data_IF_541239570153
#
_entry.id   IF_541239570153
#
_cell.length_a   1.000
_cell.length_b   1.000
_cell.length_c   1.000
_cell.angle_alpha   90.00
_cell.angle_beta   90.00
_cell.angle_gamma   90.00
#
_symmetry.space_group_name_H-M   'P 1'
#
loop_
_entity.id
_entity.type
_entity.pdbx_description
1 polymer ?
#
# COMPACT_ATOMS: atom_id res chain seq x y z
N UNK A 1 -12.15 10.00 12.96
CA UNK A 1 -12.14 10.77 11.48
C UNK A 1 -12.40 9.50 10.60
N UNK A 2 -13.63 9.04 9.76
CA UNK A 2 -14.03 8.37 8.63
C UNK A 2 -12.83 8.61 8.03
N UNK A 3 -12.15 6.92 7.49
CA UNK A 3 -10.85 6.84 6.81
C UNK A 3 -9.83 7.58 7.30
N UNK A 4 -9.56 7.33 8.43
CA UNK A 4 -8.10 7.90 8.71
C UNK A 4 -7.17 7.27 8.44
N UNK A 5 -6.54 6.94 7.85
CA UNK A 5 -4.96 6.06 7.34
C UNK A 5 -3.95 6.18 8.36
N UNK A 6 -3.83 7.64 9.21
CA UNK A 6 -2.77 7.52 9.97
C UNK A 6 -2.92 6.84 11.43
N UNK A 7 -4.17 6.14 11.67
CA UNK A 7 -4.44 4.95 12.17
C UNK A 7 -3.43 4.12 12.33
N UNK A 8 -3.07 3.57 10.35
CA UNK A 8 -2.81 2.37 10.68
C UNK A 8 -1.04 1.98 10.97
N UNK A 9 -1.34 1.10 11.66
CA UNK A 9 0.00 0.95 12.02
C UNK A 9 1.04 0.38 10.85
N UNK A 10 0.44 -0.85 10.12
CA UNK A 10 1.40 -1.27 9.04
C UNK A 10 0.85 -0.74 7.72
N UNK A 11 1.65 -0.28 6.79
CA UNK A 11 0.87 -0.19 4.82
C UNK A 11 1.48 -1.85 4.63
N UNK A 12 0.45 -2.02 3.78
CA UNK A 12 0.46 -3.23 2.94
C UNK A 12 0.40 -3.12 1.68
N UNK A 13 1.20 -3.67 0.66
CA UNK A 13 0.86 -2.90 -1.00
C UNK A 13 0.98 -4.71 -2.16
N UNK A 14 -0.59 -5.06 -2.18
CA UNK A 14 -0.44 -5.80 -3.29
C UNK A 14 0.19 -6.04 -4.27
N UNK A 15 1.37 -6.93 -4.83
CA UNK A 15 2.34 -6.60 -5.96
C UNK A 15 1.37 -7.55 -7.47
N UNK A 16 1.96 -6.84 -8.22
CA UNK A 16 0.87 -7.52 -9.48
C UNK A 16 0.08 -6.51 -9.69
N UNK A 17 -1.11 -6.83 -9.87
CA UNK A 17 -2.64 -6.54 -9.72
C UNK A 17 -3.55 -7.39 -9.32
N UNK A 18 -4.68 -6.37 -8.84
CA UNK A 18 -6.02 -7.34 -8.24
C UNK A 18 -6.94 -6.92 -8.92
N UNK A 19 -7.84 -7.89 -8.99
CA UNK A 19 -9.35 -7.48 -9.46
C UNK A 19 -10.17 -6.25 -8.86
N UNK A 20 -10.03 -5.31 -9.35
CA UNK A 20 -10.62 -4.06 -9.09
C UNK A 20 -12.06 -3.69 -9.30
N UNK A 21 -12.98 -5.21 -9.45
CA UNK A 21 -14.06 -5.37 -9.14
C UNK A 21 -14.50 -5.80 -7.42
N UNK A 22 -13.72 -6.55 -6.90
CA UNK A 22 -13.80 -6.73 -5.46
C UNK A 22 -14.38 -5.69 -4.86
N UNK A 23 -15.01 -5.63 -3.86
CA UNK A 23 -15.00 -4.98 -3.23
C UNK A 23 -15.13 -5.54 -1.36
N UNK A 24 -15.36 -4.80 -0.54
CA UNK A 24 -14.68 -5.01 1.02
C UNK A 24 -14.43 -6.61 0.76
N UNK A 25 -15.43 -7.33 1.16
CA UNK A 25 -15.13 -8.43 1.60
C UNK A 25 -14.34 -9.16 0.31
N UNK A 26 -14.43 -8.86 -0.83
CA UNK A 26 -13.61 -9.92 -1.71
C UNK A 26 -11.79 -9.45 -1.52
N UNK A 27 -11.80 -8.28 -1.08
CA UNK A 27 -10.47 -7.62 -0.97
C UNK A 27 -9.50 -8.21 0.36
N UNK A 28 -10.81 -8.25 1.57
CA UNK A 28 -10.49 -8.89 3.03
C UNK A 28 -10.06 -10.18 2.88
N UNK A 29 -11.21 -11.19 1.65
CA UNK A 29 -10.90 -12.21 1.91
C UNK A 29 -9.43 -13.05 1.08
N UNK A 30 -8.97 -11.94 -0.11
CA UNK A 30 -7.57 -11.46 -0.12
C UNK A 30 -6.71 -10.95 0.33
N UNK A 31 -6.67 -10.72 1.43
CA UNK A 31 -5.40 -10.32 2.73
C UNK A 31 -5.56 -11.57 3.28
N UNK A 32 -6.54 -12.02 3.42
CA UNK A 32 -6.61 -13.46 4.52
C UNK A 32 -6.38 -14.73 3.30
N UNK A 33 -6.55 -14.85 2.41
CA UNK A 33 -5.77 -16.03 1.96
C UNK A 33 -4.79 -16.37 1.13
N UNK A 34 -4.34 -15.01 0.38
CA UNK A 34 -2.88 -14.69 0.29
C UNK A 34 -1.93 -13.80 0.56
N UNK A 35 -2.66 -13.03 1.85
CA UNK A 35 -1.22 -12.69 2.57
C UNK A 35 -0.91 -12.95 3.93
N UNK A 36 -2.21 -14.11 4.20
CA UNK A 36 -2.14 -14.91 5.67
C UNK A 36 -2.13 -13.85 6.25
N UNK A 37 -2.67 -12.38 6.32
CA UNK A 37 -2.77 -11.66 7.19
C UNK A 37 -4.13 -11.15 8.09
N UNK A 38 -4.43 -11.28 8.99
CA UNK A 38 -5.49 -10.48 9.68
C UNK A 38 -6.10 -9.52 9.20
N UNK A 39 -6.97 -8.90 8.70
CA UNK A 39 -7.82 -7.93 7.63
C UNK A 39 -8.29 -6.94 8.56
N UNK A 40 -8.65 -7.80 9.49
CA UNK A 40 -9.29 -6.59 10.42
C UNK A 40 -7.93 -6.10 11.50
N UNK A 41 -6.90 -6.56 11.44
CA UNK A 41 -5.49 -5.20 12.00
C UNK A 41 -5.74 -4.21 11.89
N UNK A 42 -4.86 -3.60 12.39
CA UNK A 42 -4.87 -2.01 12.35
C UNK A 42 -3.96 -1.74 11.04
N UNK A 43 -4.27 -2.12 10.01
CA UNK A 43 -3.02 -1.88 9.11
C UNK A 43 -3.75 -1.74 7.80
N UNK A 44 -3.50 -0.62 6.43
CA UNK A 44 -3.36 -0.62 5.38
C UNK A 44 -3.68 -0.89 4.30
N UNK A 45 -4.31 -1.75 3.63
CA UNK A 45 -3.69 -2.63 2.24
C UNK A 45 -3.73 -2.17 0.86
N UNK A 46 -3.02 -2.02 0.65
CA UNK A 46 -2.96 -1.23 -0.63
C UNK A 46 -3.40 -2.48 -2.20
N UNK A 47 -4.01 -2.03 -3.13
CA UNK A 47 -4.72 -2.62 -4.05
C UNK A 47 -4.79 -2.01 -5.22
N UNK A 48 -4.08 -2.71 -6.23
CA UNK A 48 -4.00 -1.76 -8.26
C UNK A 48 -4.47 -2.63 -9.16
N UNK A 49 -4.99 -1.86 -9.91
CA UNK A 49 -5.51 -2.43 -11.05
C UNK A 49 -4.57 -2.83 -12.53
N UNK A 50 -4.59 -2.92 -13.09
CA UNK A 50 -3.62 -3.32 -14.36
C UNK A 50 -3.42 -2.09 -15.12
N UNK A 51 -4.22 -1.05 -15.37
CA UNK A 51 -4.14 0.30 -15.60
C UNK A 51 -3.87 1.05 -14.50
N UNK A 52 -2.99 0.97 -13.46
CA UNK A 52 -2.32 1.29 -12.73
C UNK A 52 -2.72 2.61 -12.15
N UNK A 53 -3.64 3.35 -12.90
CA UNK A 53 -4.74 4.80 -12.65
C UNK A 53 -5.23 4.54 -11.28
N UNK A 54 -5.74 3.89 -10.54
CA UNK A 54 -6.45 3.48 -9.58
C UNK A 54 -5.91 2.53 -8.38
N UNK A 55 -6.17 3.23 -7.34
CA UNK A 55 -5.78 2.36 -6.21
C UNK A 55 -7.13 2.41 -5.24
N UNK A 56 -7.27 1.17 -4.94
CA UNK A 56 -8.06 0.98 -3.89
C UNK A 56 -7.46 0.85 -2.31
N UNK A 57 -7.63 1.56 -0.95
CA UNK A 57 -7.32 0.94 0.32
C UNK A 57 -7.80 0.92 1.11
N UNK A 58 -7.82 -0.56 1.69
CA UNK A 58 -8.74 -1.08 2.71
C UNK A 58 -8.26 -1.00 4.07
N UNK A 59 -9.04 -0.44 4.91
CA UNK A 59 -8.74 -0.49 6.25
C UNK A 59 -9.62 -0.63 7.41
N UNK A 60 -9.39 -1.27 8.75
CA UNK A 60 -10.32 -1.80 9.86
C UNK A 60 -10.00 -0.76 10.57
N UNK A 61 -11.24 -0.12 10.85
CA UNK A 61 -11.60 1.47 11.92
C UNK A 61 -11.86 0.67 13.48
N UNK A 62 -12.20 -0.54 13.48
CA UNK A 62 -12.24 -1.36 14.56
C UNK A 62 -14.00 -1.08 15.27
N UNK A 63 -14.27 -0.64 13.96
CA UNK A 63 -16.18 -0.76 14.14
C UNK A 63 -16.57 -1.09 12.93
N UNK A 64 -15.77 -1.02 12.15
CA UNK A 64 -16.12 -1.41 10.04
C UNK A 64 -14.97 -1.20 9.63
N UNK A 65 -14.91 -1.46 8.26
CA UNK A 65 -13.81 -1.52 7.27
C UNK A 65 -14.63 -0.26 6.21
N UNK A 66 -13.34 0.45 5.91
CA UNK A 66 -13.47 1.83 4.94
C UNK A 66 -12.80 1.24 3.97
N UNK A 67 -13.27 1.82 2.59
CA UNK A 67 -12.70 1.27 1.50
C UNK A 67 -12.55 2.67 0.72
N UNK A 68 -11.38 2.91 0.76
CA UNK A 68 -10.94 4.49 -0.22
C UNK A 68 -10.73 4.16 -1.20
N UNK A 69 -10.84 4.50 -2.07
CA UNK A 69 -10.84 4.71 -3.65
C UNK A 69 -9.99 5.93 -4.34
N UNK A 70 -8.96 6.15 -4.90
CA UNK A 70 -8.18 7.16 -5.51
C UNK A 70 -8.29 6.80 -7.03
N UNK A 71 -8.26 7.50 -8.04
CA UNK A 71 -8.39 7.56 -9.15
C UNK A 71 -7.72 8.86 -9.61
N UNK A 72 -6.08 8.60 -10.05
CA UNK A 72 -5.60 9.55 -10.81
C UNK A 72 -6.48 10.45 -12.25
N UNK A 73 -6.31 11.35 -12.28
CA UNK A 73 -6.54 11.97 -13.75
C UNK A 73 -5.20 12.57 -14.53
N UNK A 74 -4.46 11.99 -14.22
CA UNK A 74 -3.01 12.32 -14.86
C UNK A 74 -1.85 11.37 -14.35
N UNK A 75 -1.69 10.77 -15.13
CA UNK A 75 -0.17 9.73 -14.74
C UNK A 75 -0.73 8.24 -14.61
N UNK A 76 0.06 7.42 -13.78
CA UNK A 76 0.29 5.93 -13.52
C UNK A 76 0.98 5.68 -11.97
N UNK A 77 0.06 5.05 -10.85
CA UNK A 77 1.36 4.60 -9.79
C UNK A 77 2.57 3.67 -10.47
N UNK A 78 3.72 3.81 -9.75
CA UNK A 78 4.94 2.97 -9.90
C UNK A 78 4.19 1.79 -9.11
N UNK A 79 3.63 0.92 -9.57
CA UNK A 79 3.42 -0.42 -8.57
C UNK A 79 4.45 -1.50 -8.84
N UNK A 80 4.56 -1.70 -7.99
CA UNK A 80 5.44 -3.32 -7.57
C UNK A 80 5.11 -4.42 -8.35
N UNK A 81 5.32 -5.10 -9.46
CA UNK A 81 5.24 -5.91 -9.89
C UNK A 81 5.68 -7.65 -9.49
N UNK A 82 6.58 -7.85 -8.80
CA UNK A 82 6.86 -8.95 -8.25
C UNK A 82 5.98 -10.20 -7.70
N UNK A 83 7.30 -11.53 -8.03
CA UNK A 83 6.00 -12.47 -7.50
C UNK A 83 5.97 -12.87 -6.06
N UNK A 84 6.30 -11.89 -4.96
CA UNK A 84 6.28 -11.84 -3.78
C UNK A 84 4.45 -11.60 -3.71
N UNK A 85 3.79 -11.88 -3.11
CA UNK A 85 1.82 -11.19 -3.56
C UNK A 85 1.76 -9.97 -2.81
N UNK A 86 2.70 -9.80 -1.98
CA UNK A 86 2.50 -8.75 -0.68
C UNK A 86 3.65 -8.23 -0.36
N UNK A 87 3.61 -6.89 0.05
CA UNK A 87 5.03 -6.46 0.49
C UNK A 87 4.67 -5.27 1.82
N UNK A 88 5.48 -4.93 3.10
CA UNK A 88 5.57 -3.85 3.61
C UNK A 88 6.22 -2.72 3.21
N UNK A 89 4.94 -1.50 3.42
CA UNK A 89 5.51 -0.52 3.06
C UNK A 89 5.73 0.31 4.67
N UNK A 90 6.83 1.31 4.39
CA UNK A 90 7.08 2.46 5.37
C UNK A 90 6.12 3.19 4.71
N UNK A 91 5.88 4.30 5.77
CA UNK A 91 5.15 5.87 5.60
C UNK A 91 6.17 7.04 4.55
N UNK A 92 7.48 6.29 4.18
CA UNK A 92 8.13 7.25 3.48
C UNK A 92 7.83 6.69 1.72
N UNK A 93 7.80 5.42 2.22
CA UNK A 93 7.40 4.75 0.56
C UNK A 93 6.20 5.06 0.27
N UNK A 94 5.30 4.67 1.02
CA UNK A 94 3.41 4.78 0.83
C UNK A 94 3.44 6.64 -0.17
N UNK A 95 4.28 7.47 0.69
CA UNK A 95 4.35 8.86 0.21
C UNK A 95 4.39 8.77 -0.77
N UNK A 96 5.56 8.63 -1.41
CA UNK A 96 6.35 8.17 -2.37
C UNK A 96 5.54 8.01 -3.65
N UNK A 97 4.73 6.55 -3.37
CA UNK A 97 3.87 6.10 -4.01
C UNK A 97 2.64 6.83 -4.04
N UNK A 98 1.64 7.65 -3.17
CA UNK A 98 1.07 8.57 -3.47
C UNK A 98 1.43 10.31 -4.29
N UNK A 99 2.65 10.26 -4.84
CA UNK A 99 3.51 11.05 -5.24
C UNK A 99 4.08 10.30 -6.67
N UNK A 100 3.49 9.87 -7.36
CA UNK A 100 3.78 8.99 -8.14
C UNK A 100 5.16 8.78 -8.65
N UNK A 101 6.17 8.38 -7.30
CA UNK A 101 7.64 7.80 -7.42
C UNK A 101 7.79 6.34 -7.42
N UNK A 102 8.52 5.71 -7.82
CA UNK A 102 8.85 4.45 -7.32
C UNK A 102 8.85 4.62 -5.71
N UNK A 103 8.47 3.28 -5.33
CA UNK A 103 8.61 2.75 -3.49
C UNK A 103 10.10 2.57 -3.04
N UNK A 104 10.73 1.65 -4.84
CA UNK A 104 12.50 1.59 -4.36
C UNK A 104 13.12 2.68 -4.42
N UNK A 105 14.20 2.96 -4.21
CA UNK A 105 15.04 4.74 -4.38
C UNK A 105 16.01 4.11 -4.49
N UNK A 106 16.97 3.03 -4.98
CA UNK A 106 18.02 2.68 -5.50
C UNK A 106 19.22 3.98 -5.71
N UNK A 107 18.86 4.90 -6.09
CA UNK A 107 19.56 6.45 -6.28
C UNK A 107 19.40 7.23 -5.26
N UNK A 108 18.79 7.32 -4.20
CA UNK A 108 18.20 8.09 -3.34
C UNK A 108 19.56 7.94 -2.18
N UNK A 109 20.15 9.62 -1.45
CA UNK A 109 21.17 9.48 -0.52
C UNK A 109 20.77 8.66 0.10
N UNK A 110 21.86 7.74 0.59
CA UNK A 110 21.97 6.65 2.10
C UNK A 110 22.15 7.26 2.75
N UNK A 111 21.75 7.10 4.35
CA UNK A 111 22.49 7.39 5.05
C UNK A 111 23.97 7.12 5.28
N UNK A 112 24.43 7.63 5.08
CA UNK A 112 26.56 6.82 6.00
C UNK A 112 26.60 6.80 7.31
N UNK A 113 27.36 5.75 8.04
CA UNK A 113 28.11 6.17 9.32
C UNK A 113 28.90 7.14 9.11
N UNK A 114 28.82 7.98 10.61
CA UNK A 114 29.40 9.26 10.68
C UNK A 114 31.15 8.68 11.13
N UNK A 115 31.71 9.35 10.26
CA UNK A 115 33.71 9.14 10.42
C UNK A 115 34.14 9.13 11.42
N UNK A 116 34.88 8.84 12.10
CA UNK A 116 35.56 9.15 13.17
C UNK A 116 36.17 10.62 12.61
N UNK A 117 36.39 11.68 13.74
CA UNK A 117 37.04 12.89 13.29
C UNK A 117 38.44 12.38 14.66
N UNK A 118 39.67 12.37 13.73
CA UNK A 118 40.95 11.88 14.59
C UNK A 118 41.08 13.03 15.90
#
# INVERSE_FOLDING_TARGET
>A
MLGDITGAKEIYIACGYTDMRKSIDGLAALVQETFGIDPFASSLYLFCGKRRNRIKALLWEGDGFVLLYKRLENGNFKWPRSADQVRSLTWQEFKWLMEGLEIDQPRAIKKVKPGAFC
#
